data_IF_249115762074
#
_entry.id   IF_249115762074
#
_cell.length_a   1.000
_cell.length_b   1.000
_cell.length_c   1.000
_cell.angle_alpha   90.00
_cell.angle_beta   90.00
_cell.angle_gamma   90.00
#
_symmetry.space_group_name_H-M   'P 1'
#
loop_
_entity.id
_entity.type
_entity.pdbx_description
1 polymer ?
#
# COMPACT_ATOMS: atom_id res chain seq x y z
N UNK A 1 1.13 -3.43 -18.16
CA UNK A 1 0.54 -3.87 -17.27
C UNK A 1 0.60 -2.84 -15.88
N UNK A 2 1.86 -2.83 -15.39
CA UNK A 2 2.30 -2.09 -14.39
C UNK A 2 1.42 -0.62 -13.95
N UNK A 3 2.36 -0.05 -15.39
CA UNK A 3 2.07 1.32 -15.48
C UNK A 3 0.65 1.07 -15.62
N UNK A 4 -0.43 1.07 -16.17
CA UNK A 4 -2.09 1.11 -15.99
C UNK A 4 -2.44 1.07 -14.58
N UNK A 5 -1.57 -0.02 -13.86
CA UNK A 5 -2.24 -0.15 -12.26
C UNK A 5 -1.74 1.19 -11.86
N UNK A 6 -0.23 1.59 -11.92
CA UNK A 6 -0.09 2.95 -11.18
C UNK A 6 -1.09 4.05 -11.41
N UNK A 7 -1.01 4.30 -12.63
CA UNK A 7 -2.14 5.36 -13.76
C UNK A 7 -3.37 5.42 -13.07
N UNK A 8 -3.79 4.86 -12.68
CA UNK A 8 -5.23 4.22 -12.11
C UNK A 8 -5.85 5.08 -10.83
N UNK A 9 -6.61 6.09 -11.28
CA UNK A 9 -7.46 6.83 -10.13
C UNK A 9 -7.28 5.73 -8.88
N UNK A 10 -7.47 4.82 -8.25
CA UNK A 10 -7.55 3.94 -7.26
C UNK A 10 -6.45 4.20 -6.38
N UNK A 11 -7.09 3.78 -4.68
CA UNK A 11 -6.00 4.25 -3.44
C UNK A 11 -5.23 3.08 -3.37
N UNK A 12 -3.69 3.46 -2.79
CA UNK A 12 -2.63 2.74 -2.76
C UNK A 12 -2.17 1.81 -2.90
N UNK A 13 -3.20 0.89 -1.34
CA UNK A 13 -3.28 -0.56 -0.96
C UNK A 13 -4.16 -0.87 -2.34
N UNK A 14 -5.21 -0.87 -3.05
CA UNK A 14 -5.71 -1.54 -4.04
C UNK A 14 -4.77 -1.60 -5.05
N UNK A 15 -3.79 -0.65 -5.79
CA UNK A 15 -2.76 -0.61 -6.86
C UNK A 15 -1.96 -1.43 -5.99
N UNK A 16 -1.31 -1.78 -4.99
CA UNK A 16 -0.48 -2.54 -4.66
C UNK A 16 -0.76 -4.38 -4.54
N UNK A 17 -2.19 -4.24 -3.88
CA UNK A 17 -2.87 -5.47 -4.18
C UNK A 17 -3.00 -5.93 -5.86
N UNK A 18 -3.77 -5.44 -6.73
CA UNK A 18 -3.78 -5.87 -7.78
C UNK A 18 -2.60 -5.63 -8.68
N UNK A 19 -1.13 -5.34 -8.51
CA UNK A 19 -0.38 -5.36 -8.92
C UNK A 19 0.36 -6.92 -8.11
N UNK A 20 0.25 -7.12 -7.21
CA UNK A 20 0.54 -8.33 -6.38
C UNK A 20 0.05 -9.54 -7.02
N UNK A 21 -1.82 -9.46 -7.28
CA UNK A 21 -2.74 -10.36 -8.19
C UNK A 21 -2.00 -10.16 -9.64
N UNK A 22 -1.68 -9.17 -10.70
CA UNK A 22 -1.04 -9.53 -11.58
C UNK A 22 0.18 -10.03 -11.69
N UNK A 23 1.05 -10.20 -10.93
CA UNK A 23 2.55 -10.91 -11.09
C UNK A 23 2.28 -12.29 -10.22
N UNK A 24 0.50 -12.69 -9.96
CA UNK A 24 0.39 -13.84 -9.50
C UNK A 24 1.33 -13.93 -7.89
N UNK A 25 1.63 -13.52 -7.26
CA UNK A 25 2.49 -13.36 -6.21
C UNK A 25 1.71 -13.77 -5.13
N UNK A 26 0.44 -13.97 -4.90
CA UNK A 26 -0.49 -14.03 -3.93
C UNK A 26 -0.08 -15.93 -2.96
N UNK A 27 0.04 -15.74 -2.21
CA UNK A 27 0.46 -16.59 -1.10
C UNK A 27 -1.04 -18.21 -1.50
N UNK A 28 -1.38 -18.32 -2.82
CA UNK A 28 -2.15 -19.79 -2.47
C UNK A 28 -1.37 -20.84 -2.19
N UNK A 29 -2.28 -21.61 -1.93
CA UNK A 29 -1.72 -23.06 -1.53
C UNK A 29 -1.32 -24.13 -2.79
N UNK A 30 -1.24 -23.73 -4.00
CA UNK A 30 -0.68 -24.33 -5.31
C UNK A 30 0.56 -23.37 -5.29
N UNK A 31 0.95 -21.91 -4.73
CA UNK A 31 2.36 -21.37 -5.10
C UNK A 31 3.32 -21.90 -3.87
N UNK A 32 2.61 -22.03 -2.60
CA UNK A 32 3.36 -22.96 -1.40
C UNK A 32 4.02 -24.34 -1.40
N UNK A 33 3.38 -24.82 -2.16
CA UNK A 33 3.40 -26.02 -2.93
C UNK A 33 4.87 -26.31 -3.66
N UNK A 34 5.20 -24.94 -4.87
CA UNK A 34 5.90 -24.91 -5.49
C UNK A 34 7.17 -24.63 -4.73
N UNK A 35 6.83 -24.06 -3.67
CA UNK A 35 7.80 -23.50 -3.06
C UNK A 35 7.88 -24.08 -1.65
N UNK A 36 7.90 -24.93 -0.88
CA UNK A 36 7.59 -25.94 0.46
C UNK A 36 7.46 -27.29 0.12
N UNK A 37 6.70 -27.85 -1.22
CA UNK A 37 6.15 -28.91 -1.33
C UNK A 37 4.85 -29.39 -0.26
N UNK A 38 4.32 -28.57 0.29
CA UNK A 38 3.12 -28.71 0.82
C UNK A 38 1.53 -28.99 -0.85
N UNK A 39 1.04 -29.98 -0.47
CA UNK A 39 -0.13 -29.84 -1.43
C UNK A 39 -1.39 -29.12 -1.03
N UNK A 40 -1.90 -28.26 -1.84
CA UNK A 40 -3.29 -27.16 -2.21
C UNK A 40 -3.94 -27.93 -0.89
N UNK A 41 -4.46 -27.35 -0.03
CA UNK A 41 -6.05 -27.38 0.79
C UNK A 41 -7.18 -27.30 -0.32
N UNK A 42 -8.06 -27.37 0.38
CA UNK A 42 -9.20 -26.90 0.07
C UNK A 42 -9.60 -25.28 -0.53
N UNK A 43 -10.26 -24.95 -1.26
CA UNK A 43 -10.50 -23.76 -1.46
C UNK A 43 -11.49 -23.00 0.21
N UNK A 44 -10.79 -22.01 0.96
CA UNK A 44 -10.79 -21.30 2.14
C UNK A 44 -12.70 -20.43 2.05
N UNK A 45 -12.76 -20.53 0.52
CA UNK A 45 -14.20 -19.64 0.24
C UNK A 45 -15.02 -20.61 0.48
N UNK A 46 -15.34 -21.41 -0.59
CA UNK A 46 -16.49 -22.37 -0.73
C UNK A 46 -15.93 -24.05 -0.77
N UNK A 47 -14.53 -24.45 0.09
CA UNK A 47 -14.49 -25.34 1.06
C UNK A 47 -14.48 -25.91 -0.64
N UNK A 48 -14.27 -26.24 -1.97
CA UNK A 48 -13.95 -26.64 -3.04
C UNK A 48 -12.61 -28.06 -2.62
N UNK A 49 -12.50 -29.06 -2.84
CA UNK A 49 -11.30 -29.69 -2.25
C UNK A 49 -10.25 -29.61 -3.49
N UNK A 50 -8.82 -29.22 -3.41
CA UNK A 50 -7.76 -28.76 -4.22
C UNK A 50 -7.72 -27.37 -4.55
N UNK A 51 -9.13 -26.36 -4.34
CA UNK A 51 -9.63 -25.30 -5.02
C UNK A 51 -8.66 -24.06 -4.34
N UNK A 52 -7.31 -24.51 -3.60
CA UNK A 52 -6.52 -23.87 -3.17
C UNK A 52 -5.39 -22.58 -3.76
N UNK A 53 -5.90 -22.31 -5.14
CA UNK A 53 -5.23 -21.87 -6.26
C UNK A 53 -5.93 -20.31 -6.64
N UNK A 54 -5.20 -20.08 -8.03
CA UNK A 54 -5.45 -18.41 -8.59
C UNK A 54 -6.40 -18.72 -9.58
N UNK A 55 -6.43 -19.63 -10.61
CA UNK A 55 -7.43 -19.76 -11.58
C UNK A 55 -9.31 -20.45 -10.92
N UNK A 56 -8.73 -21.48 -9.53
CA UNK A 56 -10.58 -21.70 -8.69
C UNK A 56 -10.55 -19.87 -8.39
N UNK A 57 -9.84 -19.63 -7.65
CA UNK A 57 -10.61 -17.95 -6.45
C UNK A 57 -10.67 -17.50 -7.74
N UNK A 58 -9.96 -16.70 -8.84
CA UNK A 58 -10.46 -16.22 -9.50
C UNK A 58 -11.82 -16.51 -10.60
N UNK A 59 -11.91 -17.42 -10.70
CA UNK A 59 -13.00 -17.66 -12.00
C UNK A 59 -14.17 -19.06 -11.68
N UNK A 60 -13.55 -19.91 -10.65
CA UNK A 60 -14.59 -21.20 -10.25
C UNK A 60 -15.09 -21.38 -8.68
N UNK A 61 -14.52 -20.16 -8.18
CA UNK A 61 -14.83 -20.11 -6.55
C UNK A 61 -16.56 -19.65 -6.62
N UNK A 62 -17.41 -20.51 -6.08
CA UNK A 62 -18.95 -20.24 -6.30
C UNK A 62 -19.40 -18.59 -5.42
N UNK A 63 -18.13 -18.84 -4.34
CA UNK A 63 -18.27 -17.26 -3.66
C UNK A 63 -17.92 -15.79 -4.70
N UNK A 64 -17.09 -16.54 -5.29
CA UNK A 64 -16.72 -15.41 -6.22
C UNK A 64 -17.29 -15.35 -7.34
N UNK A 65 -18.24 -15.86 -7.72
CA UNK A 65 -19.48 -16.20 -9.07
C UNK A 65 -20.86 -15.45 -8.37
N UNK A 66 -20.94 -16.01 -7.12
CA UNK A 66 -22.19 -15.31 -6.38
C UNK A 66 -22.13 -13.92 -6.13
N UNK A 67 -20.96 -13.62 -5.88
CA UNK A 67 -20.22 -11.89 -5.81
C UNK A 67 -20.30 -11.51 -6.88
N UNK A 68 -20.27 -11.81 -8.31
CA UNK A 68 -19.94 -11.09 -9.46
C UNK A 68 -21.55 -11.11 -10.05
N UNK A 69 -22.21 -11.95 -9.58
CA UNK A 69 -23.86 -12.54 -9.83
C UNK A 69 -24.57 -11.52 -9.42
N UNK A 70 -24.43 -11.02 -7.61
CA UNK A 70 -25.12 -10.04 -7.54
C UNK A 70 -24.58 -8.33 -7.23
N UNK A 71 -24.23 -8.59 -8.27
CA UNK A 71 -23.34 -6.93 -8.19
C UNK A 71 -24.69 -6.41 -9.53
N UNK A 72 -24.12 -4.96 -9.64
CA UNK A 72 -24.74 -4.05 -10.43
C UNK A 72 -24.69 -4.62 -11.91
N UNK A 73 -23.65 -5.48 -12.22
CA UNK A 73 -23.09 -6.10 -13.67
C UNK A 73 -23.75 -6.88 -13.66
N UNK A 74 -24.42 -7.88 -12.86
CA UNK A 74 -24.78 -9.04 -12.88
C UNK A 74 -24.21 -10.57 -13.96
N UNK A 75 -22.94 -10.27 -13.61
CA UNK A 75 -22.22 -11.33 -14.25
C UNK A 75 -22.09 -12.85 -13.89
N UNK A 76 -22.73 -13.60 -14.80
CA UNK A 76 -22.71 -15.09 -14.54
C UNK A 76 -21.44 -15.51 -14.75
N UNK A 77 -21.17 -16.94 -13.97
CA UNK A 77 -19.97 -17.94 -13.94
C UNK A 77 -19.45 -17.98 -14.91
N UNK A 78 -20.08 -18.30 -16.42
CA UNK A 78 -19.81 -18.42 -17.63
C UNK A 78 -18.55 -17.51 -17.95
N UNK A 79 -19.05 -16.04 -17.82
CA UNK A 79 -18.45 -14.93 -18.11
C UNK A 79 -16.57 -15.16 -17.52
N UNK A 80 -16.77 -15.66 -16.55
CA UNK A 80 -15.37 -15.23 -15.69
C UNK A 80 -14.52 -16.87 -16.13
N UNK A 81 -13.55 -16.66 -16.52
CA UNK A 81 -12.36 -17.73 -17.16
C UNK A 81 -11.07 -16.64 -17.33
N UNK A 82 -9.90 -17.03 -16.07
CA UNK A 82 -8.98 -16.28 -16.03
C UNK A 82 -8.03 -16.98 -15.39
N UNK A 83 -7.10 -17.68 -16.20
CA UNK A 83 -5.64 -18.67 -15.50
C UNK A 83 -5.21 -18.10 -15.01
N UNK A 84 -4.94 -16.57 -14.69
CA UNK A 84 -3.89 -15.86 -14.03
C UNK A 84 -4.58 -14.35 -13.55
N UNK A 85 -3.89 -13.80 -12.75
CA UNK A 85 -4.23 -12.35 -12.30
C UNK A 85 -3.79 -11.36 -13.37
N UNK A 86 -3.12 -11.51 -14.11
CA UNK A 86 -2.57 -10.94 -15.02
C UNK A 86 -3.96 -10.81 -16.13
N UNK A 87 -4.13 -12.05 -16.50
CA UNK A 87 -5.91 -11.95 -17.10
C UNK A 87 -6.45 -11.64 -16.47
N UNK A 88 -7.25 -11.30 -15.50
CA UNK A 88 -8.39 -10.45 -14.67
C UNK A 88 -7.99 -9.46 -14.87
N UNK A 89 -7.10 -8.80 -14.40
CA UNK A 89 -6.40 -7.06 -14.52
C UNK A 89 -6.89 -6.90 -15.90
N UNK A 90 -6.62 -7.25 -16.84
CA UNK A 90 -6.72 -6.57 -18.25
C UNK A 90 -8.25 -6.87 -18.93
N UNK A 91 -8.82 -7.97 -18.16
CA UNK A 91 -9.91 -7.80 -18.16
C UNK A 91 -11.00 -6.44 -17.85
N UNK A 92 -10.30 -6.56 -16.77
CA UNK A 92 -11.32 -5.54 -15.62
C UNK A 92 -10.93 -3.72 -16.32
N UNK A 93 -9.94 -3.93 -16.85
CA UNK A 93 -9.40 -2.86 -17.66
C UNK A 93 -9.89 -2.70 -19.17
N UNK A 94 -9.89 -3.57 -19.73
CA UNK A 94 -10.38 -3.53 -21.53
C UNK A 94 -11.42 -4.82 -21.15
N UNK A 95 -12.49 -5.00 -20.68
CA UNK A 95 -13.72 -6.07 -21.05
C UNK A 95 -14.08 -6.22 -22.82
N UNK A 96 -14.70 -7.57 -22.75
CA UNK A 96 -15.15 -7.27 -23.90
C UNK A 96 -16.28 -6.06 -24.51
N UNK A 97 -17.34 -6.07 -23.24
CA UNK A 97 -18.18 -5.21 -23.60
C UNK A 97 -17.56 -3.34 -23.32
N UNK A 98 -16.19 -3.23 -22.98
CA UNK A 98 -16.25 -2.08 -22.94
C UNK A 98 -16.63 -0.76 -23.47
N UNK A 99 -17.12 -1.27 -25.26
CA UNK A 99 -18.11 -0.37 -26.06
C UNK A 99 -19.07 0.20 -25.87
N UNK A 100 -19.74 -0.71 -25.16
CA UNK A 100 -21.18 -0.24 -24.57
C UNK A 100 -21.21 0.71 -23.17
N UNK A 101 -19.80 0.72 -22.42
CA UNK A 101 -19.44 1.86 -21.28
C UNK A 101 -18.99 3.04 -21.72
N UNK A 102 -19.72 3.81 -20.90
CA UNK A 102 -19.23 5.27 -21.00
C UNK A 102 -17.38 5.36 -20.37
N UNK A 103 -17.00 6.46 -20.06
CA UNK A 103 -15.60 6.83 -19.52
C UNK A 103 -15.99 6.34 -17.68
N UNK A 104 -16.84 6.78 -17.19
CA UNK A 104 -17.08 6.87 -15.96
C UNK A 104 -17.67 5.39 -15.87
N UNK A 105 -18.53 4.77 -16.31
CA UNK A 105 -18.92 3.59 -16.26
C UNK A 105 -17.94 2.37 -15.67
N UNK A 106 -16.72 2.59 -17.00
CA UNK A 106 -15.61 1.50 -16.90
C UNK A 106 -14.70 1.92 -15.90
N UNK A 107 -14.92 3.31 -15.22
CA UNK A 107 -14.03 3.62 -14.29
C UNK A 107 -14.58 2.81 -13.13
N UNK A 108 -15.76 2.97 -12.56
CA UNK A 108 -16.83 2.26 -11.76
C UNK A 108 -16.99 0.52 -11.72
N UNK A 109 -16.77 0.27 -13.15
CA UNK A 109 -16.59 -1.46 -13.14
C UNK A 109 -14.77 -1.80 -12.98
N UNK A 110 -13.91 -1.18 -13.18
CA UNK A 110 -12.56 -1.17 -12.85
C UNK A 110 -12.32 -1.17 -11.42
N UNK A 111 -13.32 -0.24 -10.46
CA UNK A 111 -13.20 0.03 -9.21
C UNK A 111 -13.65 -1.14 -8.70
N UNK A 112 -14.73 -1.45 -8.81
CA UNK A 112 -15.96 -2.63 -8.36
C UNK A 112 -14.90 -3.94 -8.03
N UNK A 113 -14.45 -4.24 -9.75
CA UNK A 113 -13.57 -5.66 -9.74
C UNK A 113 -12.44 -5.84 -8.86
N UNK A 114 -12.00 -4.65 -8.88
CA UNK A 114 -10.84 -4.50 -8.05
C UNK A 114 -11.33 -4.65 -6.53
N UNK A 115 -12.17 -3.81 -6.03
CA UNK A 115 -12.67 -3.64 -4.98
C UNK A 115 -13.16 -5.47 -4.38
N UNK A 116 -14.02 -6.35 -5.43
CA UNK A 116 -14.49 -7.75 -5.09
C UNK A 116 -13.72 -8.28 -4.51
N UNK A 117 -12.36 -8.33 -5.80
CA UNK A 117 -11.59 -9.42 -5.63
C UNK A 117 -10.60 -8.69 -3.96
N UNK A 118 -10.19 -7.62 -3.61
CA UNK A 118 -9.43 -7.55 -2.88
C UNK A 118 -10.09 -7.98 -1.55
N UNK A 119 -11.71 -7.32 -1.59
CA UNK A 119 -12.03 -8.02 -0.25
C UNK A 119 -12.50 -9.55 -0.27
N UNK A 120 -12.74 -10.27 -1.72
CA UNK A 120 -12.44 -11.76 -1.73
C UNK A 120 -10.99 -12.13 -0.70
N UNK A 121 -10.34 -11.53 -1.15
CA UNK A 121 -8.87 -12.17 -0.75
C UNK A 121 -8.16 -11.55 1.06
N UNK A 122 -8.96 -10.53 1.21
CA UNK A 122 -9.11 -10.20 2.61
C UNK A 122 -9.87 -11.02 3.59
N UNK A 123 -11.19 -11.49 3.13
CA UNK A 123 -12.06 -12.37 3.63
C UNK A 123 -11.24 -13.72 3.47
N UNK A 124 -10.64 -14.41 2.90
CA UNK A 124 -10.05 -16.00 2.68
C UNK A 124 -8.80 -16.00 3.46
N UNK A 125 -7.80 -14.80 3.99
CA UNK A 125 -6.68 -14.25 4.51
C UNK A 125 -6.98 -14.53 6.06
N UNK A 126 -8.63 -13.76 6.31
CA UNK A 126 -8.57 -13.69 7.75
C UNK A 126 -9.76 -15.39 7.95
N UNK A 127 -10.56 -16.31 7.03
CA UNK A 127 -10.69 -17.78 7.29
C UNK A 127 -9.47 -18.32 7.36
N UNK A 128 -8.23 -18.34 6.80
CA UNK A 128 -7.40 -18.99 6.96
C UNK A 128 -6.13 -18.59 8.35
N UNK A 129 -6.26 -17.48 8.46
CA UNK A 129 -5.48 -17.16 9.77
C UNK A 129 -6.09 -17.06 11.30
N UNK A 130 -7.52 -17.12 11.38
CA UNK A 130 -8.63 -16.29 12.55
C UNK A 130 -9.28 -17.13 12.22
N UNK A 131 -9.89 -18.30 11.46
CA UNK A 131 -10.85 -18.89 11.25
C UNK A 131 -12.19 -18.43 11.45
N UNK A 132 -11.96 -17.24 11.22
CA UNK A 132 -13.47 -16.67 10.95
C UNK A 132 -14.12 -16.95 10.08
N UNK A 133 -15.68 -17.66 10.23
CA UNK A 133 -16.86 -17.77 9.34
C UNK A 133 -16.97 -17.51 8.29
N UNK A 134 -17.15 -17.59 7.06
CA UNK A 134 -17.59 -16.98 5.91
C UNK A 134 -19.40 -16.43 5.96
N UNK A 135 -19.57 -15.10 6.24
CA UNK A 135 -20.65 -14.32 6.09
C UNK A 135 -20.47 -13.61 4.66
N UNK A 136 -21.70 -14.58 3.71
CA UNK A 136 -21.77 -13.84 2.78
C UNK A 136 -22.20 -12.00 2.48
N UNK A 137 -23.32 -12.54 3.22
CA UNK A 137 -24.08 -10.88 3.41
C UNK A 137 -23.17 -9.79 4.04
N UNK A 138 -22.90 -9.96 5.08
CA UNK A 138 -21.37 -9.10 5.20
C UNK A 138 -20.01 -8.47 4.17
N UNK A 139 -19.48 -9.95 3.82
CA UNK A 139 -18.66 -9.52 2.30
C UNK A 139 -19.11 -8.92 1.29
N UNK A 140 -20.59 -8.85 0.76
CA UNK A 140 -21.20 -8.21 0.01
C UNK A 140 -21.80 -6.89 0.09
N UNK A 141 -22.02 -6.43 1.45
CA UNK A 141 -21.87 -5.13 1.78
C UNK A 141 -21.00 -4.50 2.08
N UNK A 142 -19.77 -5.60 2.64
CA UNK A 142 -18.22 -4.65 2.48
C UNK A 142 -17.81 -3.76 1.15
N UNK A 143 -18.21 -4.49 0.12
CA UNK A 143 -18.34 -4.19 -1.81
C UNK A 143 -18.55 -3.37 -1.70
N UNK A 144 -20.09 -3.39 -1.92
CA UNK A 144 -21.07 -2.17 -1.32
C UNK A 144 -20.67 -0.61 -1.10
N UNK A 145 -20.17 -0.78 0.30
CA UNK A 145 -19.94 0.47 1.20
C UNK A 145 -18.60 0.73 0.71
N UNK A 146 -17.35 -0.06 0.30
CA UNK A 146 -16.19 0.22 0.00
C UNK A 146 -16.60 1.38 -1.80
N UNK A 147 -17.16 0.56 -2.49
CA UNK A 147 -17.52 1.59 -3.50
C UNK A 147 -17.90 2.29 -3.72
N UNK A 148 -18.93 2.59 -2.71
CA UNK A 148 -19.45 4.06 -2.37
C UNK A 148 -18.59 4.91 -1.95
N UNK A 149 -17.95 4.29 -0.96
CA UNK A 149 -17.30 5.13 -0.49
C UNK A 149 -15.81 5.64 -1.59
N UNK A 150 -15.19 4.79 -1.78
CA UNK A 150 -14.45 5.46 -3.19
C UNK A 150 -15.02 6.30 -4.41
N UNK A 151 -16.14 6.19 -4.60
CA UNK A 151 -16.74 6.77 -5.63
C UNK A 151 -17.22 8.42 -5.09
N UNK A 152 -17.59 8.49 -4.16
CA UNK A 152 -17.41 9.83 -3.25
C UNK A 152 -16.56 10.70 -3.33
N UNK A 153 -15.68 10.00 -2.72
CA UNK A 153 -14.10 10.63 -2.82
C UNK A 153 -13.70 11.28 -4.02
N UNK A 154 -14.19 10.41 -4.93
CA UNK A 154 -13.98 10.71 -6.76
C UNK A 154 -14.76 11.80 -6.87
N UNK A 155 -16.03 11.83 -6.48
CA UNK A 155 -16.85 12.94 -6.97
C UNK A 155 -16.39 14.19 -5.99
N UNK A 156 -16.25 14.11 -5.03
CA UNK A 156 -15.71 15.43 -4.24
C UNK A 156 -14.32 16.15 -4.38
N UNK A 157 -13.70 15.44 -5.06
CA UNK A 157 -11.91 15.46 -5.46
C UNK A 157 -12.66 16.28 -7.24
N UNK A 158 -13.92 16.10 -7.55
CA UNK A 158 -14.09 16.34 -9.09
C UNK A 158 -14.77 17.68 -9.01
N UNK A 159 -15.39 18.43 -7.42
CA UNK A 159 -16.31 19.29 -7.90
C UNK A 159 -16.04 20.63 -7.31
N UNK A 160 -14.48 20.88 -6.81
CA UNK A 160 -14.25 21.51 -5.93
C UNK A 160 -13.03 22.57 -6.17
N UNK A 161 -13.69 23.19 -7.60
CA UNK A 161 -12.40 23.95 -7.85
C UNK A 161 -12.88 25.33 -6.83
N UNK A 162 -12.93 25.27 -5.56
CA UNK A 162 -12.97 26.05 -4.82
C UNK A 162 -11.25 26.29 -4.58
N UNK A 163 -10.63 27.32 -5.11
CA UNK A 163 -9.95 28.55 -4.22
C UNK A 163 -10.23 28.84 -2.86
N UNK A 164 -9.44 27.21 -1.90
CA UNK A 164 -9.24 27.29 -0.52
C UNK A 164 -7.25 27.93 -1.09
N UNK A 165 -7.47 29.13 -0.17
CA UNK A 165 -5.89 29.56 -0.75
C UNK A 165 -4.72 28.79 -0.55
N UNK A 166 -4.03 29.07 -1.50
CA UNK A 166 -2.81 28.21 -1.58
C UNK A 166 -2.01 27.79 -0.15
N UNK A 167 -2.42 26.28 -0.12
CA UNK A 167 -1.37 25.47 0.58
C UNK A 167 -0.17 25.55 -0.53
N UNK A 168 0.66 25.99 0.22
CA UNK A 168 1.77 25.90 -0.95
C UNK A 168 1.67 24.39 -0.98
N UNK A 169 1.87 23.86 -2.10
CA UNK A 169 2.04 21.97 -2.91
C UNK A 169 3.40 22.27 -2.00
N UNK A 170 3.76 21.50 -1.03
CA UNK A 170 5.12 21.11 -0.23
C UNK A 170 5.87 20.26 -1.87
N UNK A 171 6.30 21.17 -2.58
CA UNK A 171 7.15 20.86 -3.64
C UNK A 171 8.13 19.93 -2.99
N UNK A 172 8.16 18.66 -3.12
CA UNK A 172 9.28 17.87 -2.91
C UNK A 172 9.85 17.88 -3.93
N UNK A 173 11.13 18.67 -4.15
CA UNK A 173 12.43 19.05 -4.31
C UNK A 173 12.94 18.05 -4.70
N UNK A 174 13.10 17.72 -5.92
CA UNK A 174 13.76 16.50 -6.31
C UNK A 174 15.14 16.76 -6.16
N UNK A 175 15.50 15.84 -4.84
CA UNK A 175 16.91 16.71 -4.46
C UNK A 175 17.79 16.81 -5.33
N UNK A 176 18.61 18.19 -4.88
CA UNK A 176 19.38 18.66 -6.19
C UNK A 176 20.30 17.49 -6.64
N UNK A 177 21.01 17.54 -7.96
CA UNK A 177 21.71 16.32 -8.27
C UNK A 177 22.73 16.72 -7.52
N UNK A 178 23.63 15.07 -7.24
CA UNK A 178 25.17 15.14 -6.30
C UNK A 178 24.82 15.09 -5.13
N UNK A 179 24.23 15.26 -4.60
CA UNK A 179 23.60 14.84 -2.84
C UNK A 179 23.44 13.84 -2.48
N UNK A 180 24.01 12.95 -1.22
CA UNK A 180 23.78 11.96 -0.38
C UNK A 180 22.42 11.68 -0.42
N UNK A 181 21.97 10.42 -0.01
CA UNK A 181 20.36 10.00 -0.14
C UNK A 181 20.23 9.06 1.22
N UNK A 182 19.78 10.05 2.22
CA UNK A 182 19.87 9.08 3.90
C UNK A 182 18.54 8.53 3.83
N UNK A 183 18.25 7.26 4.08
CA UNK A 183 16.80 6.95 4.47
C UNK A 183 17.19 6.70 6.15
N UNK A 184 15.74 6.87 7.00
CA UNK A 184 15.65 6.26 7.96
C UNK A 184 14.49 6.02 8.07
N UNK A 185 14.34 4.71 9.47
CA UNK A 185 13.26 4.02 9.40
C UNK A 185 13.37 3.76 11.29
N UNK A 186 12.02 3.64 11.88
CA UNK A 186 11.77 2.97 13.16
C UNK A 186 10.86 1.81 13.03
N UNK A 187 11.52 0.83 13.45
CA UNK A 187 10.39 -0.36 13.55
C UNK A 187 10.36 -0.50 15.44
N UNK A 188 8.97 -0.92 15.78
CA UNK A 188 8.87 -1.62 16.87
C UNK A 188 8.25 -2.96 17.00
N UNK A 189 8.86 -4.30 17.87
CA UNK A 189 8.32 -4.96 17.92
C UNK A 189 7.91 -5.20 19.75
N UNK A 190 6.76 -5.12 20.05
CA UNK A 190 6.15 -5.20 21.78
C UNK A 190 6.83 -4.34 22.81
N UNK A 191 7.84 -4.47 23.12
CA UNK A 191 8.61 -3.18 23.77
C UNK A 191 9.50 -2.54 23.61
N UNK A 192 10.17 -3.96 22.50
CA UNK A 192 11.71 -2.81 21.65
C UNK A 192 11.69 -2.40 20.23
N UNK A 193 12.01 -1.46 20.63
CA UNK A 193 11.83 -0.55 19.46
C UNK A 193 13.63 -0.11 18.33
N UNK A 194 13.78 -0.98 16.89
CA UNK A 194 15.10 -0.57 16.65
C UNK A 194 14.70 1.20 15.81
N UNK A 195 15.76 1.48 15.41
CA UNK A 195 16.29 2.69 14.47
C UNK A 195 17.17 2.10 13.59
N UNK A 196 16.99 2.51 12.21
CA UNK A 196 18.12 2.17 11.10
C UNK A 196 18.44 3.68 10.65
N UNK A 197 19.25 3.71 9.70
CA UNK A 197 19.76 4.84 8.56
C UNK A 197 20.46 4.04 7.65
N UNK A 198 20.21 4.46 6.37
CA UNK A 198 20.95 3.82 5.27
C UNK A 198 20.87 5.18 4.50
N UNK A 199 22.58 5.32 3.71
CA UNK A 199 23.11 6.16 2.85
C UNK A 199 23.51 5.34 1.30
N UNK A 200 22.86 6.38 0.87
CA UNK A 200 23.49 6.55 -0.96
C UNK A 200 23.45 7.30 -1.73
N UNK A 201 25.24 7.19 -2.23
CA UNK A 201 25.71 7.94 -2.92
C UNK A 201 24.93 8.68 -4.57
N UNK A 202 25.16 9.23 -5.36
CA UNK A 202 24.38 9.77 -6.45
C UNK A 202 24.12 8.77 -7.38
N UNK A 203 24.98 7.85 -7.37
CA UNK A 203 25.15 6.69 -8.18
C UNK A 203 24.03 5.42 -8.27
N UNK A 204 23.86 5.99 -6.71
CA UNK A 204 22.84 4.29 -5.93
C UNK A 204 23.45 3.64 -5.58
N UNK A 205 24.70 3.86 -5.32
CA UNK A 205 25.53 3.02 -4.05
C UNK A 205 25.45 3.02 -2.83
N UNK A 206 25.94 2.09 -1.95
CA UNK A 206 25.64 2.22 -0.39
C UNK A 206 26.89 2.91 0.22
N UNK A 207 26.59 3.95 1.10
CA UNK A 207 28.15 4.32 1.50
C UNK A 207 28.16 4.14 2.55
N UNK A 208 27.08 4.36 3.67
CA UNK A 208 26.99 3.50 5.22
C UNK A 208 25.85 3.17 5.55
N UNK A 209 25.91 1.82 6.08
CA UNK A 209 24.42 2.60 7.50
C UNK A 209 24.44 2.13 8.62
N UNK A 210 23.85 1.78 9.32
CA UNK A 210 23.29 1.38 10.71
C UNK A 210 22.03 1.59 11.41
N UNK A 211 22.10 0.65 12.57
CA UNK A 211 20.88 0.53 13.34
C UNK A 211 21.50 0.13 14.48
N UNK A 212 20.48 0.77 15.50
CA UNK A 212 20.35 0.31 17.11
C UNK A 212 19.27 0.19 17.91
N UNK A 213 19.22 -0.38 18.34
CA UNK A 213 17.91 -1.02 19.51
C UNK A 213 17.67 0.34 20.37
N UNK A 214 16.57 0.92 20.28
CA UNK A 214 15.75 2.37 21.12
C UNK A 214 14.74 1.70 22.51
N UNK A 215 14.83 2.29 23.38
CA UNK A 215 13.82 2.13 24.23
C UNK A 215 13.09 3.63 23.90
N UNK A 216 11.38 3.41 23.05
CA UNK A 216 10.69 4.43 22.86
C UNK A 216 9.24 4.22 23.50
N UNK A 217 8.22 5.04 23.72
CA UNK A 217 7.18 5.13 24.53
C UNK A 217 6.12 5.07 23.18
N UNK A 218 6.44 5.64 22.61
CA UNK A 218 5.39 5.91 20.89
C UNK A 218 6.45 5.90 19.88
N UNK A 219 5.33 5.29 18.71
CA UNK A 219 5.87 5.31 17.43
C UNK A 219 6.38 6.52 16.86
N UNK A 220 5.68 8.19 16.84
CA UNK A 220 6.23 9.98 16.80
C UNK A 220 7.92 9.46 17.32
N UNK A 221 7.70 8.91 18.85
CA UNK A 221 9.55 9.36 19.22
C UNK A 221 10.23 8.26 18.69
N UNK A 222 10.21 7.06 18.73
CA UNK A 222 10.80 6.27 17.70
C UNK A 222 11.13 6.73 16.19
N UNK A 223 10.03 7.32 15.61
CA UNK A 223 10.72 7.92 14.39
C UNK A 223 11.53 9.31 14.38
N UNK A 224 10.95 10.19 15.57
CA UNK A 224 12.44 11.24 15.81
C UNK A 224 13.90 10.69 16.28
N UNK A 225 13.74 9.46 16.83
CA UNK A 225 15.21 9.00 17.17
C UNK A 225 15.40 8.53 16.07
N UNK A 226 14.85 8.04 14.78
CA UNK A 226 15.30 7.28 13.94
C UNK A 226 16.18 8.47 12.89
N UNK A 227 15.24 9.38 12.87
CA UNK A 227 16.30 11.04 12.26
C UNK A 227 16.97 11.26 13.01
N UNK A 228 17.36 11.47 14.48
CA UNK A 228 18.36 11.70 15.10
C UNK A 228 19.56 11.13 14.92
N UNK A 229 19.31 9.78 14.62
CA UNK A 229 20.59 8.58 14.72
C UNK A 229 20.91 8.79 13.69
N UNK A 230 20.03 8.56 11.92
CA UNK A 230 20.57 9.16 10.85
C UNK A 230 21.37 10.25 10.74
N UNK A 231 21.34 11.56 11.36
CA UNK A 231 22.19 12.89 11.18
C UNK A 231 23.03 12.51 12.29
N UNK A 232 22.98 11.86 13.25
CA UNK A 232 24.10 11.69 14.18
C UNK A 232 25.56 10.79 13.63
N UNK A 233 25.04 9.84 12.51
CA UNK A 233 25.51 8.61 11.94
C UNK A 233 26.43 9.73 11.17
N UNK A 234 25.61 10.50 10.23
CA UNK A 234 25.88 10.96 8.89
C UNK A 234 27.72 12.18 9.27
N UNK A 235 27.03 12.71 10.30
CA UNK A 235 27.90 13.64 10.94
C UNK A 235 29.11 12.86 11.53
N UNK A 236 29.01 11.70 12.08
CA UNK A 236 30.25 10.38 12.26
C UNK A 236 31.18 10.53 11.36
N UNK A 237 30.45 10.33 9.68
CA UNK A 237 30.84 10.09 8.93
C UNK A 237 31.44 10.87 7.70
N UNK A 238 31.32 12.00 8.55
CA UNK A 238 31.54 13.38 7.61
C UNK A 238 30.75 13.82 6.14
N UNK A 239 29.51 13.19 6.39
CA UNK A 239 28.86 13.06 4.99
C UNK A 239 28.33 14.03 5.13
N UNK A 240 28.71 15.14 4.11
CA UNK A 240 28.34 16.23 3.39
C UNK A 240 26.99 16.48 2.38
N UNK A 241 26.49 17.27 2.04
CA UNK A 241 25.36 17.61 1.01
C UNK A 241 24.32 16.27 0.88
N UNK A 242 23.95 16.38 2.71
CA UNK A 242 22.70 15.18 3.20
C UNK A 242 21.15 15.85 2.43
N UNK A 243 20.40 14.77 1.99
CA UNK A 243 18.86 14.63 1.97
C UNK A 243 18.42 13.40 2.67
N UNK A 244 17.75 13.84 3.91
CA UNK A 244 16.99 12.76 4.40
C UNK A 244 15.87 12.37 4.64
N UNK A 245 14.86 11.32 4.28
CA UNK A 245 14.02 11.01 3.47
C UNK A 245 13.41 9.90 5.04
N UNK A 246 11.93 10.19 5.08
CA UNK A 246 11.34 9.72 6.14
C UNK A 246 10.12 9.16 5.36
N UNK A 247 9.16 8.08 6.44
CA UNK A 247 7.95 8.03 5.39
C UNK A 247 7.00 8.44 6.29
N UNK A 248 7.24 8.84 7.74
CA UNK A 248 6.31 9.47 8.60
C UNK A 248 6.22 10.64 8.34
N UNK A 249 5.24 11.00 7.71
CA UNK A 249 4.38 12.26 6.94
C UNK A 249 4.24 13.46 8.28
N UNK A 250 3.67 13.03 9.56
CA UNK A 250 4.19 13.80 10.68
C UNK A 250 5.29 14.49 10.84
N UNK A 251 6.14 13.66 11.09
CA UNK A 251 7.46 13.69 11.44
C UNK A 251 8.22 14.68 10.65
N UNK A 252 7.65 14.68 8.68
CA UNK A 252 8.09 15.42 8.03
C UNK A 252 8.00 16.99 8.66
N UNK A 253 6.41 16.77 8.48
CA UNK A 253 5.87 17.98 8.45
C UNK A 253 5.91 19.08 9.54
N UNK A 254 6.10 18.33 10.63
CA UNK A 254 6.81 18.90 11.99
C UNK A 254 7.97 19.38 11.77
N UNK A 255 9.28 19.25 11.48
CA UNK A 255 10.57 19.35 11.13
C UNK A 255 10.58 20.41 10.13
N UNK A 256 9.86 20.68 9.06
CA UNK A 256 9.38 21.80 8.01
C UNK A 256 8.85 22.93 8.58
N UNK A 257 8.07 22.61 9.80
CA UNK A 257 7.24 23.98 10.39
C UNK A 257 8.53 24.58 11.77
N UNK A 258 9.53 23.76 11.66
CA UNK A 258 10.28 23.82 13.09
C UNK A 258 9.31 23.35 14.70
N UNK A 259 7.97 23.34 14.68
CA UNK A 259 7.43 23.32 15.53
C UNK A 259 7.38 21.46 16.32
N UNK A 260 6.89 21.16 17.47
CA UNK A 260 7.20 20.24 17.57
C UNK A 260 5.38 19.97 18.16
N UNK A 261 4.48 18.54 17.70
CA UNK A 261 3.68 18.90 18.54
C UNK A 261 3.00 17.78 19.93
N UNK A 262 4.82 17.82 19.83
CA UNK A 262 4.47 17.06 21.48
C UNK A 262 5.47 18.03 22.52
N UNK A 263 5.04 18.74 23.64
CA UNK A 263 5.39 19.73 24.80
C UNK A 263 6.79 18.43 25.08
N UNK A 264 6.43 17.41 25.37
CA UNK A 264 7.58 16.37 26.46
C UNK A 264 8.57 15.95 25.00
N UNK A 265 8.73 16.47 23.60
CA UNK A 265 9.98 15.83 22.88
C UNK A 265 10.65 17.01 22.08
N UNK A 266 9.80 18.63 23.19
CA UNK A 266 10.50 19.58 22.10
C UNK A 266 12.13 20.00 22.20
N UNK A 267 12.75 19.40 23.65
CA UNK A 267 14.40 19.62 23.72
C UNK A 267 14.60 18.45 22.28
N UNK A 268 14.43 17.36 22.33
CA UNK A 268 14.98 16.25 21.19
C UNK A 268 14.79 16.81 19.91
N UNK A 269 13.43 17.17 19.69
CA UNK A 269 13.12 18.00 18.41
C UNK A 269 13.83 18.90 18.29
N UNK A 270 14.40 19.98 18.65
CA UNK A 270 15.23 21.19 18.54
C UNK A 270 16.57 21.09 18.50
N UNK A 271 17.12 19.97 18.81
CA UNK A 271 18.31 19.38 18.62
C UNK A 271 18.85 18.69 17.10
N UNK A 272 17.34 17.86 16.89
CA UNK A 272 17.61 17.50 15.09
C UNK A 272 17.57 18.82 14.42
N UNK A 273 16.77 19.37 14.28
CA UNK A 273 16.60 20.76 13.98
C UNK A 273 18.27 21.56 13.32
N UNK A 274 18.69 22.04 14.17
CA UNK A 274 19.97 22.71 14.52
C UNK A 274 20.92 21.94 13.71
N UNK A 275 21.10 20.71 12.90
CA UNK A 275 21.80 20.15 12.15
C UNK A 275 21.48 19.76 11.01
N UNK A 276 19.95 19.73 10.51
CA UNK A 276 18.75 20.05 9.10
C UNK A 276 19.43 21.32 8.58
N UNK A 277 20.15 22.38 9.35
CA UNK A 277 19.96 24.39 9.02
C UNK A 277 21.14 24.73 9.22
N UNK A 278 22.35 23.51 9.26
CA UNK A 278 23.40 23.90 8.66
C UNK A 278 23.93 24.07 7.09
N UNK A 279 22.88 25.34 6.67
CA UNK A 279 23.05 25.28 4.69
C UNK A 279 24.54 26.19 5.10
N UNK A 280 25.80 25.76 4.14
CA UNK A 280 26.12 26.58 2.81
C UNK A 280 25.21 26.08 1.59
#
# INVERSE_FOLDING_TARGET
MCSLIWKSKLHERLKLFLWKLCCDVLPFGSRLQSIFGKTPGPCMLCGQSEGDDVHHFLSICTVTQHLWFASQWNFCSSALNFSSGRELVQWLHNPSFRHLLSKEESQEFFLYGTLLYHKLWMMRNEMYHQGTPLDLSKLQKQVKDGFIEHRSLLQSNSGSSQDLGSVEKVRWGLPRPGRIKGYVDFAKSNEEGAVAAVFFDPSGSVLAFGAKKVSVSSMFQGELEAMRFGVDLATRLHLGGLCIFSDNLHLVQSVMAKSCPFWNLHLRFSLSLVLCIRGG
#
